data_IF_988251486187
#
_entry.id   IF_988251486187
#
_cell.length_a   1.000
_cell.length_b   1.000
_cell.length_c   1.000
_cell.angle_alpha   90.00
_cell.angle_beta   90.00
_cell.angle_gamma   90.00
#
_symmetry.space_group_name_H-M   'P 1'
#
loop_
_entity.id
_entity.type
_entity.pdbx_description
1 polymer ?
#
# COMPACT_ATOMS: atom_id res chain seq x y z
N UNK A 1 52.50 7.62 72.82
CA UNK A 1 51.17 6.43 72.90
C UNK A 1 49.83 6.90 71.92
N UNK A 2 49.98 6.41 70.68
CA UNK A 2 49.16 6.94 69.53
C UNK A 2 48.42 5.98 68.78
N UNK A 3 47.26 5.54 68.73
CA UNK A 3 46.38 4.65 67.74
C UNK A 3 45.19 5.34 67.32
N UNK A 4 45.73 5.92 65.95
CA UNK A 4 44.78 6.18 65.17
C UNK A 4 44.47 5.22 64.24
N UNK A 5 43.26 4.54 64.52
CA UNK A 5 42.28 3.53 63.34
C UNK A 5 41.76 4.22 62.64
N UNK A 6 42.42 4.12 61.16
CA UNK A 6 42.02 4.71 59.68
C UNK A 6 40.71 4.07 59.73
N UNK A 7 39.53 3.99 59.56
CA UNK A 7 38.23 3.70 58.45
C UNK A 7 38.30 2.96 57.31
N UNK A 8 38.35 1.64 57.89
CA UNK A 8 38.61 0.65 56.28
C UNK A 8 36.88 0.94 55.57
N UNK A 9 35.91 1.27 56.66
CA UNK A 9 34.55 1.36 55.78
C UNK A 9 35.00 2.30 54.95
N UNK A 10 35.17 3.34 55.14
CA UNK A 10 35.16 4.74 54.05
C UNK A 10 35.71 4.25 52.75
N UNK A 11 37.09 3.66 52.61
CA UNK A 11 37.54 2.97 51.54
C UNK A 11 37.13 2.12 50.98
N UNK A 12 36.59 1.26 51.56
CA UNK A 12 35.54 0.48 51.04
C UNK A 12 34.27 0.71 49.83
N UNK A 13 33.51 2.13 50.40
CA UNK A 13 32.27 2.64 49.79
C UNK A 13 32.51 3.66 48.81
N UNK A 14 34.09 4.26 48.74
CA UNK A 14 34.50 4.78 47.54
C UNK A 14 34.74 4.19 46.20
N UNK A 15 35.13 2.96 46.64
CA UNK A 15 35.55 1.99 45.60
C UNK A 15 34.61 0.92 45.20
N UNK A 16 33.48 1.12 45.91
CA UNK A 16 32.02 0.88 45.54
C UNK A 16 31.41 1.74 44.40
N UNK A 17 31.70 2.79 44.40
CA UNK A 17 31.02 3.59 43.89
C UNK A 17 31.56 4.24 42.58
N UNK A 18 32.87 3.83 42.58
CA UNK A 18 33.71 4.20 41.49
C UNK A 18 33.63 2.92 40.02
N UNK A 19 33.69 1.39 40.89
CA UNK A 19 32.78 0.80 40.33
C UNK A 19 32.01 0.17 39.56
N UNK A 20 30.80 1.08 40.11
CA UNK A 20 29.28 1.31 39.49
C UNK A 20 29.20 2.53 38.47
N UNK A 21 29.80 3.78 38.79
CA UNK A 21 30.23 4.66 37.36
C UNK A 21 31.00 4.20 36.23
N UNK A 22 32.24 3.17 36.49
CA UNK A 22 32.50 2.89 35.08
C UNK A 22 31.74 1.67 34.53
N UNK A 23 30.63 1.20 35.21
CA UNK A 23 30.24 0.32 34.53
C UNK A 23 29.28 0.90 34.02
N UNK A 24 28.18 2.04 34.36
CA UNK A 24 27.51 2.94 33.49
C UNK A 24 28.19 3.95 32.35
N UNK A 25 29.42 3.93 32.45
CA UNK A 25 30.18 4.83 31.66
C UNK A 25 30.57 3.55 30.28
N UNK A 26 30.78 2.67 30.57
CA UNK A 26 31.12 1.82 29.51
C UNK A 26 30.08 1.10 28.38
N UNK A 27 29.04 1.46 29.41
CA UNK A 27 27.78 1.32 28.21
C UNK A 27 27.00 2.75 27.05
N UNK A 28 28.00 3.38 27.10
CA UNK A 28 27.19 4.91 26.36
C UNK A 28 28.50 5.23 25.42
N UNK A 29 29.79 4.45 25.50
CA UNK A 29 31.03 4.35 24.34
C UNK A 29 31.41 3.50 23.69
N UNK A 30 30.42 2.79 23.29
CA UNK A 30 30.41 1.27 22.09
C UNK A 30 29.82 1.46 21.01
N UNK A 31 29.99 3.01 20.40
CA UNK A 31 29.60 3.21 18.86
C UNK A 31 31.05 3.59 18.32
N UNK A 32 31.66 2.93 17.67
CA UNK A 32 32.26 2.32 16.24
C UNK A 32 32.48 1.52 16.01
N UNK A 33 31.95 0.51 14.94
CA UNK A 33 32.44 -0.57 14.20
C UNK A 33 31.14 -1.46 14.22
N UNK A 34 30.26 -0.92 13.00
CA UNK A 34 29.23 -1.93 12.73
C UNK A 34 29.70 -2.94 11.66
N UNK A 35 30.73 -4.13 12.52
CA UNK A 35 30.81 -5.16 11.84
C UNK A 35 29.25 -5.95 11.39
N UNK A 36 29.58 -6.47 10.11
CA UNK A 36 28.56 -7.29 9.69
C UNK A 36 27.99 -8.54 10.67
N UNK A 37 26.85 -7.91 11.80
CA UNK A 37 26.53 -9.31 12.60
C UNK A 37 25.75 -9.96 11.33
N UNK A 38 26.34 -11.31 11.40
CA UNK A 38 26.29 -12.38 10.75
C UNK A 38 24.80 -12.67 11.29
N UNK A 39 23.67 -13.06 10.29
CA UNK A 39 22.43 -12.92 10.59
C UNK A 39 22.30 -15.03 10.75
N UNK A 40 22.10 -15.52 11.50
CA UNK A 40 21.83 -16.43 12.39
C UNK A 40 20.66 -17.27 11.50
N UNK A 41 20.63 -17.80 10.16
CA UNK A 41 19.69 -18.43 9.33
C UNK A 41 18.93 -18.97 10.18
N UNK A 42 18.00 -18.73 10.82
CA UNK A 42 16.88 -19.92 11.35
C UNK A 42 16.48 -20.91 10.20
N UNK A 43 17.17 -22.19 10.16
CA UNK A 43 16.78 -23.70 9.32
C UNK A 43 14.92 -23.57 9.12
N UNK A 44 14.60 -22.83 8.15
CA UNK A 44 13.36 -23.27 7.48
C UNK A 44 12.75 -22.14 6.94
N UNK A 45 13.30 -20.54 6.96
CA UNK A 45 12.53 -19.33 6.00
C UNK A 45 12.91 -19.70 4.82
N UNK A 46 11.37 -19.60 4.57
CA UNK A 46 11.09 -19.40 3.00
C UNK A 46 11.81 -17.57 2.36
N UNK A 47 12.67 -18.38 1.15
CA UNK A 47 13.70 -17.50 1.11
C UNK A 47 13.37 -17.09 -0.83
N UNK A 48 12.19 -15.85 -0.71
CA UNK A 48 11.93 -15.42 -1.98
C UNK A 48 12.60 -14.30 -2.25
N UNK A 49 13.21 -14.04 -3.34
CA UNK A 49 14.12 -13.06 -3.51
C UNK A 49 13.63 -11.98 -4.58
N UNK A 50 13.78 -10.75 -4.55
CA UNK A 50 13.32 -9.69 -6.08
C UNK A 50 14.94 -9.13 -6.33
N UNK A 51 15.22 -9.46 -7.50
CA UNK A 51 16.48 -8.80 -8.04
C UNK A 51 15.86 -7.50 -7.88
N UNK A 52 17.07 -6.32 -7.72
CA UNK A 52 17.44 -5.01 -7.78
C UNK A 52 18.52 -4.42 -8.51
N UNK A 53 18.80 -3.07 -8.51
CA UNK A 53 20.09 -2.72 -9.00
C UNK A 53 20.67 -2.11 -7.86
N UNK A 54 20.26 -2.00 -7.11
CA UNK A 54 20.59 -1.03 -5.69
C UNK A 54 20.01 -1.17 -3.96
N UNK A 55 20.46 -1.57 -2.52
CA UNK A 55 19.67 -2.19 -1.96
C UNK A 55 19.49 -0.43 -1.18
N UNK A 56 20.17 1.01 -1.55
CA UNK A 56 19.63 2.13 -0.22
C UNK A 56 18.28 2.35 -0.89
N UNK A 57 17.72 2.54 0.44
CA UNK A 57 17.06 3.11 0.61
C UNK A 57 16.94 4.53 1.76
N UNK A 58 17.20 5.59 1.83
CA UNK A 58 16.09 6.89 2.38
C UNK A 58 16.53 6.49 3.43
N UNK A 59 16.95 6.99 4.75
CA UNK A 59 16.37 7.15 6.07
C UNK A 59 15.22 7.43 6.68
N UNK A 60 14.68 8.51 5.70
CA UNK A 60 13.02 8.95 5.93
C UNK A 60 12.49 8.26 5.72
N UNK A 61 12.88 7.39 4.60
CA UNK A 61 11.88 6.38 4.05
C UNK A 61 11.77 5.20 5.25
N UNK A 62 13.33 4.60 5.68
CA UNK A 62 12.80 3.34 6.26
C UNK A 62 12.09 3.93 8.03
N UNK A 63 12.31 5.08 8.00
CA UNK A 63 11.85 5.62 9.33
C UNK A 63 10.34 5.66 9.32
N UNK A 64 9.68 6.50 7.94
CA UNK A 64 8.57 6.23 7.83
C UNK A 64 7.45 5.08 7.85
N UNK A 65 8.34 4.14 7.08
CA UNK A 65 8.28 2.62 7.09
C UNK A 65 7.73 1.91 8.68
N UNK A 66 8.84 2.27 8.85
CA UNK A 66 8.66 1.93 10.67
C UNK A 66 7.66 2.06 11.84
N UNK A 67 7.73 4.28 11.40
CA UNK A 67 7.13 4.41 12.10
C UNK A 67 5.65 4.13 12.38
N UNK A 68 4.60 3.32 11.05
CA UNK A 68 3.42 4.29 10.53
C UNK A 68 3.31 2.55 10.16
N UNK A 69 3.90 1.37 9.77
CA UNK A 69 3.60 0.43 8.74
C UNK A 69 2.16 -0.46 9.45
N UNK A 70 2.30 -1.08 11.02
CA UNK A 70 1.82 -1.54 12.06
C UNK A 70 0.25 -1.12 12.54
N UNK A 71 0.73 0.51 12.73
CA UNK A 71 -1.12 0.65 12.57
C UNK A 71 -1.87 0.71 11.79
N UNK A 72 -0.94 0.83 10.44
CA UNK A 72 -2.08 0.98 9.52
C UNK A 72 -2.57 -0.51 8.86
N UNK A 73 -1.76 -1.33 9.14
CA UNK A 73 -1.84 -2.68 9.34
C UNK A 73 -2.90 -3.01 10.38
N UNK A 74 -3.18 -2.63 11.73
CA UNK A 74 -4.03 -3.06 12.51
C UNK A 74 -5.62 -2.72 11.98
N UNK A 75 -5.80 -1.46 11.45
CA UNK A 75 -6.50 -0.62 10.65
C UNK A 75 -7.26 -1.89 9.51
N UNK A 76 -6.54 -1.87 8.47
CA UNK A 76 -6.84 -3.03 8.00
C UNK A 76 -7.32 -4.51 8.39
N UNK A 77 -6.56 -5.24 9.19
CA UNK A 77 -7.38 -6.49 9.55
C UNK A 77 -8.17 -6.05 10.43
N UNK A 78 -8.93 -5.17 11.37
CA UNK A 78 -9.96 -4.31 12.13
C UNK A 78 -11.23 -4.42 11.25
N UNK A 79 -10.96 -4.19 10.03
CA UNK A 79 -12.01 -3.58 8.88
C UNK A 79 -12.30 -4.72 8.37
N UNK A 80 -11.11 -5.52 7.39
CA UNK A 80 -11.26 -6.78 6.89
C UNK A 80 -11.65 -8.25 8.03
N UNK A 81 -12.10 -7.83 9.49
CA UNK A 81 -12.58 -8.68 10.54
C UNK A 81 -11.62 -10.02 10.66
N UNK A 82 -10.09 -10.24 10.44
CA UNK A 82 -8.93 -10.49 10.42
C UNK A 82 -8.46 -10.46 12.04
N UNK A 83 -8.30 -11.66 12.90
CA UNK A 83 -7.53 -11.77 13.92
C UNK A 83 -6.34 -10.89 14.32
N UNK A 84 -5.76 -10.25 14.92
CA UNK A 84 -4.52 -9.51 14.97
C UNK A 84 -3.32 -10.43 15.06
N UNK A 85 -2.68 -10.95 14.27
CA UNK A 85 -1.62 -11.52 14.02
C UNK A 85 -0.11 -10.59 14.07
N UNK A 86 0.88 -11.01 14.37
CA UNK A 86 2.27 -9.99 15.01
C UNK A 86 2.55 -10.23 13.30
N UNK A 87 3.59 -8.94 13.05
CA UNK A 87 3.84 -8.30 11.67
C UNK A 87 5.46 -7.78 11.75
N UNK A 88 5.93 -8.32 11.09
CA UNK A 88 7.39 -7.55 10.98
C UNK A 88 7.22 -7.12 9.49
N UNK A 89 7.90 -6.55 9.35
CA UNK A 89 8.74 -5.75 7.67
C UNK A 89 9.80 -6.69 7.64
N UNK A 90 9.68 -7.04 5.97
CA UNK A 90 10.51 -8.03 4.87
C UNK A 90 11.35 -6.88 4.74
N UNK A 91 12.95 -7.06 3.82
CA UNK A 91 13.67 -6.26 3.18
C UNK A 91 12.57 -5.81 1.87
N UNK A 92 13.41 -4.69 2.02
CA UNK A 92 12.69 -3.53 1.27
C UNK A 92 12.89 -3.85 -0.53
N UNK A 93 12.17 -4.27 -1.31
CA UNK A 93 12.72 -4.18 -2.91
C UNK A 93 12.03 -2.87 -3.45
N UNK A 94 12.42 -3.09 -5.20
CA UNK A 94 12.23 -1.78 -5.94
C UNK A 94 11.44 -2.59 -7.27
N UNK A 95 10.94 -2.05 -7.87
CA UNK A 95 9.98 -2.10 -9.03
C UNK A 95 10.64 -1.37 -10.32
N UNK A 96 10.83 -1.66 -11.45
CA UNK A 96 11.47 -0.97 -12.75
C UNK A 96 10.60 -1.16 -13.59
N UNK A 97 10.29 0.06 -14.53
CA UNK A 97 9.64 -0.19 -15.88
C UNK A 97 10.73 -0.67 -16.88
N UNK A 98 10.11 -1.05 -17.99
CA UNK A 98 10.70 -1.82 -18.97
C UNK A 98 12.11 -1.19 -19.93
N UNK A 99 11.82 0.04 -19.09
CA UNK A 99 13.16 1.04 -19.84
C UNK A 99 14.79 0.81 -18.22
N UNK A 100 13.94 -0.48 -17.75
CA UNK A 100 15.26 -0.72 -16.52
C UNK A 100 15.31 0.65 -15.91
N UNK A 101 14.71 1.76 -15.51
CA UNK A 101 14.70 2.73 -14.60
C UNK A 101 13.44 2.31 -13.71
N UNK A 102 14.12 2.57 -12.70
CA UNK A 102 13.22 2.75 -11.19
C UNK A 102 11.67 3.34 -11.29
N UNK A 103 10.73 2.65 -10.87
CA UNK A 103 9.48 3.53 -10.71
C UNK A 103 9.01 4.34 -10.21
N UNK A 104 10.21 4.70 -9.18
CA UNK A 104 10.75 5.63 -7.64
C UNK A 104 10.16 5.31 -6.78
N UNK A 105 9.62 3.86 -6.51
CA UNK A 105 8.63 3.77 -4.96
C UNK A 105 9.88 2.84 -3.83
N UNK A 106 9.29 3.04 -3.30
CA UNK A 106 10.14 1.52 -2.21
C UNK A 106 9.01 1.04 -1.75
N UNK A 107 9.30 -0.42 -1.48
CA UNK A 107 8.04 -1.76 -1.11
C UNK A 107 8.54 -2.53 0.01
N UNK A 108 7.88 -2.32 1.06
CA UNK A 108 8.49 -3.54 2.57
C UNK A 108 7.04 -4.43 2.32
N UNK A 109 7.28 -5.15 1.98
CA UNK A 109 6.94 -6.55 2.49
C UNK A 109 6.45 -6.79 4.16
N UNK A 110 4.82 -6.54 3.99
CA UNK A 110 4.71 -6.92 5.60
C UNK A 110 4.50 -8.53 6.11
N UNK A 111 5.48 -9.31 6.71
CA UNK A 111 5.37 -10.81 7.09
C UNK A 111 4.53 -10.90 8.38
N UNK A 112 3.41 -11.84 8.01
CA UNK A 112 3.00 -12.31 9.53
C UNK A 112 3.75 -13.83 9.82
N UNK A 113 3.29 -13.74 11.14
CA UNK A 113 4.29 -15.04 12.17
C UNK A 113 4.62 -16.23 11.25
N UNK A 114 3.73 -16.35 10.10
CA UNK A 114 4.13 -17.95 9.47
C UNK A 114 5.18 -17.39 8.26
N UNK A 115 5.79 -16.09 7.90
CA UNK A 115 6.78 -15.64 6.90
C UNK A 115 5.98 -15.33 5.80
N UNK A 116 5.04 -15.38 5.68
CA UNK A 116 3.52 -15.05 4.38
C UNK A 116 3.80 -13.48 4.44
N UNK A 117 4.11 -13.02 2.98
CA UNK A 117 3.81 -11.29 2.79
C UNK A 117 2.54 -11.48 3.17
N UNK A 118 1.66 -10.33 3.64
CA UNK A 118 0.03 -9.97 3.72
C UNK A 118 -0.02 -8.84 2.72
N UNK A 119 0.70 -8.03 3.29
CA UNK A 119 0.37 -6.41 3.02
C UNK A 119 2.10 -6.34 2.50
N UNK A 120 1.97 -4.78 1.30
CA UNK A 120 3.50 -4.22 1.31
C UNK A 120 2.88 -2.55 1.09
N UNK A 121 3.55 -2.43 2.48
CA UNK A 121 4.27 -0.64 2.88
C UNK A 121 4.49 -0.14 1.33
N UNK A 122 3.95 0.80 0.55
CA UNK A 122 4.29 1.51 -0.79
C UNK A 122 4.72 2.38 -0.40
N UNK A 123 5.83 3.29 -0.15
CA UNK A 123 6.35 4.43 -0.14
C UNK A 123 7.00 5.30 -1.42
N UNK A 124 5.90 6.78 -1.17
CA UNK A 124 6.36 7.21 -2.44
C UNK A 124 6.75 8.60 -2.06
N UNK A 125 7.67 8.79 -3.38
CA UNK A 125 8.02 10.48 -3.16
C UNK A 125 6.74 11.49 -3.38
N UNK A 126 6.36 12.53 -2.42
CA UNK A 126 5.57 13.89 -2.66
C UNK A 126 5.72 14.29 -4.14
N UNK A 127 4.68 14.44 -4.65
CA UNK A 127 4.64 15.16 -5.98
C UNK A 127 4.02 16.60 -5.79
N UNK A 128 4.79 17.65 -6.61
CA UNK A 128 4.51 19.07 -6.21
C UNK A 128 2.90 19.52 -6.20
N UNK A 129 1.92 18.68 -6.80
CA UNK A 129 0.48 18.44 -6.77
C UNK A 129 -0.19 18.41 -5.32
N UNK A 130 0.65 17.80 -4.75
CA UNK A 130 -0.31 16.95 -3.09
C UNK A 130 -0.54 18.28 -2.26
N UNK A 131 -1.75 18.72 -2.57
CA UNK A 131 -2.08 19.77 -2.27
C UNK A 131 -2.23 19.95 -0.41
N UNK A 132 -1.37 19.17 0.44
CA UNK A 132 -1.12 19.02 1.90
C UNK A 132 0.55 18.63 2.09
N UNK A 133 0.68 20.32 2.63
CA UNK A 133 2.29 20.37 2.82
C UNK A 133 2.58 20.50 4.47
N UNK A 134 1.36 19.80 5.43
CA UNK A 134 1.29 19.81 6.62
C UNK A 134 2.10 19.05 7.09
N UNK A 135 2.63 17.62 6.48
CA UNK A 135 3.40 16.57 6.53
C UNK A 135 4.83 17.30 6.49
N UNK A 136 5.46 17.35 7.40
CA UNK A 136 7.06 17.54 7.40
C UNK A 136 7.69 16.41 6.28
N UNK A 137 6.92 15.26 6.35
CA UNK A 137 7.61 14.36 5.52
C UNK A 137 7.84 14.70 3.89
N UNK A 138 8.69 14.18 3.17
CA UNK A 138 9.24 14.59 1.64
C UNK A 138 8.13 13.11 0.90
N UNK A 139 7.60 12.03 1.85
CA UNK A 139 7.43 10.90 1.16
C UNK A 139 5.26 10.73 1.53
N UNK A 140 5.00 10.24 1.11
CA UNK A 140 3.38 9.67 1.21
C UNK A 140 3.94 8.03 1.64
N UNK A 141 2.78 7.65 2.20
CA UNK A 141 2.93 5.88 2.62
C UNK A 141 1.25 5.58 2.73
N UNK A 142 1.02 4.38 1.97
CA UNK A 142 0.11 3.04 1.75
C UNK A 142 0.37 2.19 2.22
N UNK A 143 -0.14 1.31 2.80
CA UNK A 143 -0.35 -0.30 2.90
C UNK A 143 -1.65 -0.78 2.06
N UNK A 144 -1.14 -1.98 1.50
CA UNK A 144 -2.18 -2.84 0.88
C UNK A 144 -1.86 -4.04 0.14
N UNK A 145 -2.74 -4.88 0.35
CA UNK A 145 -2.61 -6.23 -0.97
C UNK A 145 -1.57 -6.63 -2.15
N UNK A 146 -0.97 -5.38 -2.11
CA UNK A 146 -0.29 -5.13 -4.12
C UNK A 146 0.87 -6.14 -2.94
N UNK A 147 0.93 -7.21 -4.75
CA UNK A 147 1.30 -7.74 -4.83
C UNK A 147 2.10 -9.13 -4.00
N UNK A 148 1.23 -9.25 -2.61
CA UNK A 148 1.74 -9.94 -1.62
C UNK A 148 1.37 -10.97 -2.17
N UNK A 149 0.42 -11.38 -2.70
CA UNK A 149 0.20 -12.90 -3.75
C UNK A 149 1.08 -12.97 -4.22
N UNK A 150 1.61 -12.65 -5.08
CA UNK A 150 2.63 -12.54 -5.99
C UNK A 150 3.64 -12.98 -5.92
N UNK A 151 4.47 -12.43 -4.29
CA UNK A 151 5.63 -12.52 -3.84
C UNK A 151 5.34 -14.30 -2.90
N UNK A 152 4.22 -14.46 -2.65
CA UNK A 152 4.17 -15.36 -1.91
C UNK A 152 4.06 -16.75 -2.98
N UNK A 153 3.74 -16.56 -4.03
CA UNK A 153 3.26 -17.47 -5.15
C UNK A 153 4.97 -18.18 -5.90
N UNK A 154 5.92 -17.13 -5.74
CA UNK A 154 6.97 -17.43 -5.89
C UNK A 154 7.99 -17.87 -4.78
N UNK A 155 7.81 -18.43 -3.87
CA UNK A 155 8.54 -19.26 -2.63
C UNK A 155 9.53 -19.53 -3.02
N UNK A 156 10.98 -19.50 -2.65
CA UNK A 156 12.27 -19.92 -2.90
C UNK A 156 12.21 -19.39 -4.20
N UNK A 157 12.18 -18.71 -5.10
CA UNK A 157 12.74 -18.19 -6.00
C UNK A 157 13.59 -16.80 -6.00
N UNK A 158 14.19 -16.70 -7.19
CA UNK A 158 14.55 -15.36 -7.88
C UNK A 158 14.10 -14.81 -9.03
N UNK A 159 13.37 -13.18 -8.99
CA UNK A 159 12.90 -12.93 -9.50
C UNK A 159 12.74 -11.76 -9.77
N UNK A 160 12.44 -10.52 -10.88
CA UNK A 160 12.62 -9.13 -11.36
C UNK A 160 11.12 -9.25 -11.13
N UNK A 161 10.56 -7.72 -10.96
CA UNK A 161 9.50 -7.30 -10.98
C UNK A 161 9.43 -6.21 -12.00
N UNK A 162 8.94 -6.23 -13.06
CA UNK A 162 8.72 -5.07 -14.02
C UNK A 162 7.30 -4.51 -13.78
N UNK A 163 7.31 -2.99 -14.26
CA UNK A 163 5.79 -2.67 -14.59
C UNK A 163 6.05 -1.86 -15.80
N UNK A 164 4.69 -1.84 -16.94
CA UNK A 164 4.52 -0.53 -17.56
C UNK A 164 2.84 -0.16 -17.42
N UNK A 165 2.89 0.41 -18.42
CA UNK A 165 1.09 1.14 -18.66
C UNK A 165 0.12 -0.41 -18.13
N UNK A 166 0.37 -1.18 -18.93
CA UNK A 166 -0.83 -2.18 -18.73
C UNK A 166 -0.81 -3.62 -17.71
N UNK A 167 0.33 -2.96 -16.81
CA UNK A 167 0.23 -3.58 -15.43
C UNK A 167 1.75 -3.97 -14.59
N UNK A 168 2.11 -5.35 -14.05
CA UNK A 168 3.13 -5.87 -13.24
C UNK A 168 3.59 -7.48 -14.23
N UNK A 169 4.95 -7.29 -14.48
CA UNK A 169 5.50 -8.53 -14.78
C UNK A 169 6.19 -8.90 -14.18
N UNK A 170 6.59 -10.28 -13.63
CA UNK A 170 7.63 -11.19 -13.10
C UNK A 170 8.93 -11.46 -14.04
N UNK A 171 9.53 -11.53 -14.50
CA UNK A 171 11.06 -12.05 -14.97
C UNK A 171 11.32 -13.32 -13.76
N UNK A 172 11.53 -14.19 -14.06
CA UNK A 172 11.76 -15.21 -13.76
C UNK A 172 13.75 -15.80 -14.28
N UNK A 173 14.80 -16.43 -13.23
CA UNK A 173 15.29 -16.56 -13.25
C UNK A 173 15.81 -17.52 -15.42
N UNK A 174 14.64 -18.08 -15.64
CA UNK A 174 14.35 -19.10 -17.22
C UNK A 174 14.34 -17.75 -18.21
N UNK A 175 14.69 -16.26 -17.97
CA UNK A 175 13.97 -15.59 -18.75
C UNK A 175 12.50 -15.17 -19.46
N UNK A 176 11.40 -16.35 -18.21
CA UNK A 176 10.24 -16.19 -18.55
C UNK A 176 9.53 -15.05 -18.20
N UNK A 177 8.78 -14.37 -18.94
CA UNK A 177 7.90 -12.81 -18.32
C UNK A 177 6.70 -13.70 -18.52
N UNK A 178 6.30 -13.16 -17.40
CA UNK A 178 4.75 -13.23 -16.83
C UNK A 178 4.06 -12.40 -16.43
N UNK A 179 2.85 -11.93 -16.65
CA UNK A 179 2.14 -10.75 -16.46
C UNK A 179 1.09 -11.22 -15.10
N UNK A 180 1.89 -10.67 -13.97
CA UNK A 180 0.86 -11.04 -13.00
C UNK A 180 -0.16 -10.21 -12.18
N UNK A 181 -0.21 -8.61 -12.44
CA UNK A 181 -1.36 -7.94 -12.40
C UNK A 181 -1.89 -7.14 -13.54
N UNK A 182 -3.05 -6.71 -13.74
CA UNK A 182 -3.33 -5.73 -14.86
C UNK A 182 -4.17 -4.53 -14.45
N UNK A 183 -3.63 -3.62 -15.54
CA UNK A 183 -3.96 -1.99 -14.97
C UNK A 183 -4.27 -1.73 -15.79
N UNK A 184 -5.82 -1.92 -16.05
CA UNK A 184 -6.48 -1.22 -17.73
C UNK A 184 -6.86 0.45 -17.52
N UNK A 185 -6.61 0.45 -18.77
CA UNK A 185 -7.21 2.14 -17.99
C UNK A 185 -8.13 2.13 -19.36
N UNK A 186 -9.38 3.47 -19.01
CA UNK A 186 -10.22 3.91 -20.47
C UNK A 186 -9.53 4.61 -20.94
N UNK A 187 -9.91 4.00 -22.57
CA UNK A 187 -9.13 4.79 -23.74
C UNK A 187 -7.91 4.21 -24.19
N UNK A 188 -7.70 2.98 -23.49
CA UNK A 188 -6.53 2.32 -24.36
C UNK A 188 -7.56 1.67 -25.16
N UNK A 189 -7.91 2.31 -26.98
CA UNK A 189 -7.99 1.51 -28.33
C UNK A 189 -6.80 0.31 -28.77
N UNK A 190 -7.28 -0.16 -29.19
CA UNK A 190 -6.48 -1.55 -29.39
C UNK A 190 -5.70 -0.98 -30.81
N UNK A 191 -4.16 -0.50 -29.79
CA UNK A 191 -3.46 -0.55 -30.65
C UNK A 191 -2.66 -1.96 -30.61
N UNK A 192 -2.39 -2.60 -31.40
CA UNK A 192 -2.41 -4.12 -31.56
C UNK A 192 -1.99 -4.41 -30.47
N UNK A 193 -2.52 -5.70 -30.17
CA UNK A 193 -2.01 -6.83 -28.75
C UNK A 193 -0.48 -7.29 -28.96
N UNK A 194 0.53 -6.07 -29.50
CA UNK A 194 1.70 -6.69 -29.55
C UNK A 194 1.76 -5.78 -27.34
N UNK A 195 1.43 -6.49 -26.68
CA UNK A 195 2.47 -6.60 -25.26
C UNK A 195 4.12 -6.11 -25.60
N UNK A 196 4.72 -4.79 -24.94
CA UNK A 196 5.39 -4.57 -24.82
C UNK A 196 6.29 -5.80 -25.00
N UNK A 197 6.90 -6.00 -25.63
CA UNK A 197 8.10 -7.49 -25.38
C UNK A 197 9.06 -6.95 -24.55
N UNK A 198 9.31 -6.81 -23.58
CA UNK A 198 10.48 -6.45 -22.83
C UNK A 198 11.74 -6.85 -24.02
N UNK A 199 11.88 -6.51 -24.93
CA UNK A 199 12.84 -6.85 -25.36
C UNK A 199 14.35 -6.18 -25.46
N UNK A 200 14.95 -6.61 -25.13
CA UNK A 200 16.50 -5.89 -24.34
C UNK A 200 16.34 -5.22 -23.15
N UNK A 201 15.80 -6.71 -21.71
CA UNK A 201 16.02 -6.66 -20.37
C UNK A 201 17.23 -7.04 -20.09
N UNK A 202 18.13 -5.98 -20.21
CA UNK A 202 19.74 -7.37 -19.21
C UNK A 202 19.23 -7.14 -17.82
N UNK A 203 19.19 -8.14 -17.30
CA UNK A 203 19.10 -8.81 -16.28
C UNK A 203 20.85 -8.50 -15.41
N UNK A 204 21.37 -8.16 -15.81
CA UNK A 204 22.87 -8.30 -15.58
C UNK A 204 22.58 -6.89 -14.55
N UNK A 205 22.18 -5.35 -15.24
CA UNK A 205 21.87 -4.36 -14.43
C UNK A 205 20.98 -4.81 -12.81
N UNK A 206 20.31 -5.69 -12.37
CA UNK A 206 20.17 -5.87 -11.84
C UNK A 206 20.63 -6.87 -10.80
N UNK A 207 21.93 -6.64 -10.07
CA UNK A 207 23.12 -6.80 -9.14
C UNK A 207 22.61 -7.75 -7.93
N UNK A 208 21.69 -7.01 -7.54
CA UNK A 208 21.91 -7.60 -5.75
C UNK A 208 20.05 -7.98 -5.82
N UNK A 209 20.13 -8.74 -4.39
CA UNK A 209 18.69 -9.39 -4.62
C UNK A 209 18.05 -9.11 -3.10
N UNK A 210 17.05 -8.73 -3.03
CA UNK A 210 16.06 -8.12 -1.54
C UNK A 210 15.32 -9.48 -1.32
N UNK A 211 15.82 -10.01 0.10
CA UNK A 211 14.82 -10.96 0.66
C UNK A 211 13.48 -10.64 1.00
N UNK A 212 12.31 -10.77 0.67
CA UNK A 212 11.30 -10.37 0.99
C UNK A 212 10.47 -11.24 1.44
N UNK A 213 10.32 -12.01 2.10
CA UNK A 213 9.88 -13.17 3.26
C UNK A 213 11.15 -13.26 4.00
N UNK A 214 12.02 -12.72 4.19
CA UNK A 214 12.95 -12.70 5.16
C UNK A 214 12.71 -11.21 6.41
N UNK A 215 12.62 -12.32 7.32
CA UNK A 215 11.81 -10.59 8.58
C UNK A 215 13.51 -9.77 8.94
N UNK A 216 13.11 -8.55 8.64
CA UNK A 216 14.11 -7.57 9.58
C UNK A 216 13.68 -7.68 10.77
N UNK A 217 14.86 -8.25 11.80
CA UNK A 217 14.73 -8.21 13.08
C UNK A 217 14.52 -6.95 14.09
N UNK A 218 15.16 -5.91 13.15
CA UNK A 218 14.75 -4.80 13.81
C UNK A 218 13.43 -4.11 13.77
N UNK A 219 12.51 -4.70 13.14
CA UNK A 219 11.29 -4.30 13.19
C UNK A 219 10.07 -5.34 13.68
N UNK A 220 10.70 -6.36 14.34
CA UNK A 220 9.79 -7.25 15.32
C UNK A 220 9.79 -6.71 16.36
N UNK A 221 8.22 -6.02 16.53
CA UNK A 221 7.71 -5.53 17.45
C UNK A 221 7.68 -6.58 18.31
N UNK A 222 7.94 -6.67 19.86
CA UNK A 222 7.66 -7.32 21.06
C UNK A 222 6.15 -7.33 21.45
N UNK A 223 5.49 -5.62 21.07
CA UNK A 223 4.30 -5.23 21.58
C UNK A 223 3.33 -5.97 20.74
N UNK A 224 3.03 -7.05 21.08
CA UNK A 224 1.76 -7.41 20.75
C UNK A 224 0.83 -6.21 20.85
N UNK A 225 0.18 -5.34 20.33
CA UNK A 225 -0.84 -4.45 20.61
C UNK A 225 -1.38 -3.15 20.02
N UNK A 226 -0.14 -2.57 18.66
CA UNK A 226 -0.87 -1.34 18.18
C UNK A 226 -1.51 -2.30 17.28
N UNK A 227 -3.06 -1.53 17.67
CA UNK A 227 -4.47 -1.36 17.31
C UNK A 227 -4.63 0.16 16.81
N UNK A 228 -5.54 0.15 15.74
CA UNK A 228 -6.33 1.33 15.50
C UNK A 228 -7.22 2.25 16.64
N UNK A 229 -7.40 3.08 16.46
CA UNK A 229 -7.67 3.49 18.00
C UNK A 229 -9.37 4.09 17.64
N UNK A 230 -10.02 4.27 16.30
CA UNK A 230 -11.05 3.98 15.80
C UNK A 230 -10.97 3.60 14.20
N UNK A 231 -11.99 2.97 13.78
CA UNK A 231 -12.05 2.20 12.84
C UNK A 231 -13.55 2.29 12.48
N UNK A 232 -14.10 3.32 11.28
CA UNK A 232 -15.54 2.77 10.55
C UNK A 232 -15.49 2.48 9.49
N UNK A 233 -16.77 2.08 9.19
CA UNK A 233 -16.50 1.34 7.78
C UNK A 233 -18.27 0.72 7.32
N UNK A 234 -18.56 1.01 5.94
CA UNK A 234 -19.52 0.94 4.83
C UNK A 234 -19.92 -0.58 5.78
N UNK A 235 -20.88 -1.06 6.73
CA UNK A 235 -21.41 -2.45 7.15
C UNK A 235 -21.60 -3.83 6.70
N UNK A 236 -22.05 -3.51 5.22
CA UNK A 236 -21.99 -4.58 4.31
C UNK A 236 -21.15 -4.37 3.31
N UNK A 237 -20.29 -3.36 3.09
CA UNK A 237 -19.06 -3.35 2.23
C UNK A 237 -18.21 -4.88 2.09
N UNK A 238 -18.31 -5.49 0.41
CA UNK A 238 -17.67 -6.39 0.23
C UNK A 238 -16.86 -6.47 -0.83
N UNK A 239 -16.01 -6.85 -1.38
CA UNK A 239 -15.36 -7.05 -2.48
C UNK A 239 -15.73 -8.44 -2.96
N UNK A 240 -16.58 -8.54 -4.18
CA UNK A 240 -17.23 -9.44 -4.85
C UNK A 240 -16.69 -9.89 -5.97
N UNK A 241 -16.18 -8.89 -6.45
CA UNK A 241 -15.56 -8.89 -8.23
C UNK A 241 -14.22 -8.12 -8.17
N UNK A 242 -13.38 -8.31 -8.96
CA UNK A 242 -12.14 -7.10 -9.13
C UNK A 242 -12.38 -6.95 -10.80
N UNK A 243 -11.53 -5.73 -11.14
CA UNK A 243 -11.58 -5.11 -12.67
C UNK A 243 -10.55 -6.22 -13.02
N UNK A 244 -10.86 -6.98 -14.40
CA UNK A 244 -9.94 -7.59 -15.35
C UNK A 244 -8.73 -6.76 -15.88
N UNK A 245 -9.50 -7.19 -17.41
CA UNK A 245 -8.84 -6.29 -18.69
C UNK A 245 -10.18 -5.39 -19.44
N UNK A 246 -10.79 -4.37 -18.70
CA UNK A 246 -11.90 -3.66 -19.40
C UNK A 246 -11.83 -2.24 -19.03
N UNK A 247 -12.40 -1.50 -18.91
CA UNK A 247 -12.57 0.29 -18.76
C UNK A 247 -13.67 0.50 -17.61
N UNK A 248 -14.13 -0.73 -17.10
CA UNK A 248 -15.33 -0.27 -16.50
C UNK A 248 -14.86 0.24 -14.79
N UNK A 249 -13.60 0.58 -14.25
CA UNK A 249 -13.73 1.12 -12.29
C UNK A 249 -14.80 1.80 -12.06
N UNK A 250 -15.72 2.34 -12.71
CA UNK A 250 -16.64 3.11 -12.49
C UNK A 250 -17.89 2.26 -12.07
N UNK A 251 -18.48 1.28 -12.90
CA UNK A 251 -19.17 -0.63 -12.93
C UNK A 251 -18.78 -0.52 -11.41
N UNK A 252 -17.70 -1.18 -11.63
CA UNK A 252 -17.15 -1.88 -10.18
C UNK A 252 -17.40 -1.24 -9.07
N UNK A 253 -16.66 0.15 -8.85
CA UNK A 253 -16.85 1.13 -7.84
C UNK A 253 -18.51 1.51 -7.26
N UNK A 254 -19.47 1.53 -8.42
CA UNK A 254 -20.55 1.30 -7.79
C UNK A 254 -21.60 0.31 -7.84
N UNK A 255 -20.96 -0.64 -8.20
CA UNK A 255 -21.67 -1.89 -8.05
C UNK A 255 -21.24 -2.39 -6.53
N UNK A 256 -20.12 -1.96 -5.76
CA UNK A 256 -19.73 -2.40 -5.03
C UNK A 256 -20.75 -1.73 -3.72
N UNK A 257 -20.63 -0.09 -3.87
CA UNK A 257 -21.31 0.85 -3.14
C UNK A 257 -22.88 0.70 -3.15
N UNK A 258 -23.27 0.42 -3.65
CA UNK A 258 -24.70 -0.25 -4.14
C UNK A 258 -25.41 -1.29 -3.09
N UNK A 259 -23.98 -2.75 -3.72
CA UNK A 259 -24.21 -3.67 -2.52
C UNK A 259 -24.07 -3.30 -1.03
N UNK A 260 -23.49 -2.56 -1.26
CA UNK A 260 -23.01 -2.29 0.51
C UNK A 260 -24.29 -1.54 1.20
N UNK A 261 -24.57 -0.44 0.22
CA UNK A 261 -25.69 0.14 1.45
C UNK A 261 -27.48 -0.23 1.06
N UNK A 262 -27.73 -1.12 0.08
CA UNK A 262 -28.69 -1.73 -0.22
C UNK A 262 -28.42 -3.21 0.81
N UNK A 263 -27.13 -3.38 1.34
CA UNK A 263 -27.11 -4.66 1.82
C UNK A 263 -27.19 -6.01 1.01
N UNK A 264 -27.00 -6.06 -0.42
CA UNK A 264 -27.31 -6.96 -1.63
C UNK A 264 -25.87 -7.37 -2.15
N UNK A 265 -26.25 -8.42 -3.39
CA UNK A 265 -25.19 -9.22 -4.03
C UNK A 265 -25.68 -9.13 -5.81
N UNK A 266 -26.41 -8.35 -5.61
CA UNK A 266 -26.80 -8.27 -7.37
C UNK A 266 -26.30 -7.61 -8.27
N UNK A 267 -25.46 -6.41 -7.66
CA UNK A 267 -24.88 -5.35 -8.48
C UNK A 267 -23.48 -6.31 -8.88
N UNK A 268 -23.17 -5.94 -9.96
CA UNK A 268 -21.96 -5.94 -11.02
C UNK A 268 -21.59 -5.19 -12.05
N UNK A 269 -20.19 -5.06 -12.31
CA UNK A 269 -19.90 -4.05 -13.23
C UNK A 269 -20.45 -4.41 -14.46
N UNK A 270 -20.41 -5.51 -14.73
CA UNK A 270 -21.35 -5.89 -16.17
C UNK A 270 -22.33 -5.39 -16.29
N UNK A 271 -23.21 -5.31 -15.53
CA UNK A 271 -24.80 -5.55 -15.47
C UNK A 271 -24.91 -3.83 -15.63
N UNK A 272 -24.01 -3.03 -14.86
CA UNK A 272 -23.98 -1.84 -14.81
C UNK A 272 -23.58 -1.06 -16.23
N UNK A 273 -22.65 -1.34 -16.25
CA UNK A 273 -22.21 -1.05 -18.08
C UNK A 273 -23.38 -1.64 -19.17
N UNK A 274 -23.35 -2.65 -19.10
CA UNK A 274 -24.48 -3.49 -19.95
C UNK A 274 -26.05 -2.23 -20.00
N UNK A 275 -26.34 -1.87 -18.68
CA UNK A 275 -27.58 -0.79 -18.47
C UNK A 275 -27.28 0.55 -19.05
N UNK A 276 -25.91 1.39 -19.22
CA UNK A 276 -25.88 2.36 -19.71
C UNK A 276 -25.41 2.63 -21.27
N UNK A 277 -24.76 1.11 -21.42
CA UNK A 277 -23.90 1.34 -23.16
C UNK A 277 -24.93 0.10 -23.59
N UNK A 278 -26.09 -0.43 -23.40
CA UNK A 278 -27.10 -1.00 -24.23
C UNK A 278 -26.65 -1.82 -26.16
N UNK A 279 -26.19 -0.98 -26.32
CA UNK A 279 -25.66 -0.73 -28.39
C UNK A 279 -24.57 -1.17 -28.51
N UNK A 280 -23.52 -1.03 -27.02
CA UNK A 280 -21.62 -1.30 -27.49
C UNK A 280 -21.98 -3.22 -27.43
N UNK A 281 -20.90 -2.97 -28.44
CA UNK A 281 -20.49 -4.67 -28.26
C UNK A 281 -18.62 -4.56 -28.59
N UNK A 282 -18.68 -6.09 -28.32
CA UNK A 282 -17.04 -6.20 -28.64
C UNK A 282 -16.04 -5.19 -28.02
N UNK A 283 -15.02 -4.96 -28.12
CA UNK A 283 -14.16 -3.67 -27.82
C UNK A 283 -14.66 -2.56 -27.41
N UNK A 284 -15.87 -1.99 -28.06
CA UNK A 284 -16.35 -1.03 -27.58
C UNK A 284 -16.84 -0.83 -26.45
N UNK A 285 -17.62 -2.10 -26.34
CA UNK A 285 -18.35 -2.30 -25.01
C UNK A 285 -17.22 -2.43 -23.57
N UNK A 286 -16.18 -3.12 -24.15
CA UNK A 286 -15.24 -3.96 -22.77
C UNK A 286 -14.59 -2.64 -22.32
N UNK A 287 -14.19 -1.62 -23.53
CA UNK A 287 -13.11 -0.37 -22.92
C UNK A 287 -13.80 1.10 -22.70
N UNK A 288 -15.08 1.02 -23.36
CA UNK A 288 -15.70 2.39 -22.98
C UNK A 288 -15.79 2.41 -21.20
N UNK A 289 -15.22 3.62 -20.30
CA UNK A 289 -15.62 4.09 -19.14
C UNK A 289 -16.81 5.08 -19.43
N UNK A 290 -17.19 4.96 -17.65
CA UNK A 290 -18.31 6.25 -17.55
C UNK A 290 -17.90 8.01 -17.39
N UNK A 291 -18.37 8.86 -17.35
CA UNK A 291 -18.92 10.16 -17.28
C UNK A 291 -19.26 10.08 -15.90
N UNK A 292 -19.37 11.18 -14.59
CA UNK A 292 -19.69 11.29 -14.07
C UNK A 292 -20.96 11.74 -13.50
N UNK A 293 -21.83 11.79 -14.97
CA UNK A 293 -23.19 12.56 -15.47
C UNK A 293 -23.61 11.07 -15.18
N UNK A 294 -23.13 10.11 -16.06
CA UNK A 294 -23.62 8.86 -16.35
C UNK A 294 -23.71 7.88 -15.02
N UNK A 295 -22.91 8.51 -14.02
CA UNK A 295 -22.59 7.45 -13.03
C UNK A 295 -23.92 8.21 -11.98
N UNK A 296 -24.26 9.15 -11.95
CA UNK A 296 -24.99 10.24 -10.90
C UNK A 296 -26.46 9.48 -11.86
N UNK A 297 -26.63 9.51 -13.52
CA UNK A 297 -27.73 8.84 -14.03
C UNK A 297 -28.30 7.42 -13.05
N UNK A 298 -26.79 6.62 -13.39
CA UNK A 298 -27.22 5.21 -12.67
C UNK A 298 -27.87 5.05 -11.33
N UNK A 299 -27.26 5.93 -10.43
CA UNK A 299 -27.67 5.98 -8.94
C UNK A 299 -29.31 6.73 -9.11
N UNK A 300 -29.85 7.66 -9.69
CA UNK A 300 -30.77 8.16 -9.61
C UNK A 300 -31.70 7.01 -10.36
N UNK A 301 -31.44 5.91 -11.21
CA UNK A 301 -32.19 4.81 -11.70
C UNK A 301 -32.50 3.83 -10.44
N UNK A 302 -31.06 4.06 -9.70
CA UNK A 302 -31.68 2.82 -8.87
C UNK A 302 -32.42 3.54 -7.61
N UNK A 303 -32.48 4.54 -7.36
CA UNK A 303 -33.40 4.95 -6.41
C UNK A 303 -32.48 5.93 -5.17
N UNK A 304 -31.59 6.34 -5.90
CA UNK A 304 -30.16 7.12 -5.24
C UNK A 304 -30.34 8.63 -5.93
N UNK A 305 -30.16 9.69 -4.61
CA UNK A 305 -30.07 10.88 -5.28
C UNK A 305 -28.27 11.12 -4.80
N UNK A 306 -27.50 10.76 -5.82
CA UNK A 306 -26.20 10.90 -5.94
C UNK A 306 -25.97 12.59 -5.92
N UNK A 307 -25.23 12.77 -5.35
CA UNK A 307 -24.40 14.56 -5.03
C UNK A 307 -22.85 14.02 -5.68
N UNK A 308 -22.40 15.27 -7.03
CA UNK A 308 -21.27 15.57 -6.79
C UNK A 308 -20.62 16.82 -6.12
N UNK A 309 -19.18 16.06 -5.65
CA UNK A 309 -18.59 17.02 -4.75
C UNK A 309 -16.72 17.45 -5.77
N UNK A 310 -16.59 18.17 -5.59
CA UNK A 310 -15.37 18.70 -6.75
C UNK A 310 -14.60 19.10 -6.04
N UNK A 311 -14.41 17.66 -5.03
CA UNK A 311 -12.71 17.72 -4.17
C UNK A 311 -13.06 16.78 -3.75
N UNK A 312 -11.96 15.73 -3.17
CA UNK A 312 -12.00 15.14 -1.81
C UNK A 312 -12.50 15.54 -0.69
N UNK A 313 -13.17 14.82 0.06
CA UNK A 313 -13.84 15.13 1.25
C UNK A 313 -13.00 14.53 2.58
N UNK A 314 -13.12 16.00 3.60
CA UNK A 314 -12.15 15.98 4.51
C UNK A 314 -12.68 14.42 5.35
N UNK A 315 -11.78 14.17 6.29
CA UNK A 315 -11.82 13.21 7.46
C UNK A 315 -13.47 13.08 8.13
N UNK A 316 -13.57 14.26 8.22
CA UNK A 316 -14.93 14.33 9.59
C UNK A 316 -16.07 13.73 8.37
N UNK A 317 -15.97 14.27 6.93
CA UNK A 317 -17.05 14.24 5.91
C UNK A 317 -17.12 13.08 6.19
N UNK A 318 -16.06 12.06 5.49
CA UNK A 318 -16.00 10.52 5.45
C UNK A 318 -16.70 10.10 6.43
N UNK A 319 -16.47 10.29 7.59
CA UNK A 319 -16.91 9.58 8.64
C UNK A 319 -18.57 10.26 8.77
N UNK A 320 -18.90 11.00 8.82
CA UNK A 320 -20.43 11.13 8.59
C UNK A 320 -21.22 10.26 7.40
N UNK A 321 -20.38 10.74 6.77
CA UNK A 321 -21.52 9.69 5.38
C UNK A 321 -20.93 8.09 5.83
N UNK A 322 -20.37 8.02 6.12
CA UNK A 322 -20.03 6.16 6.40
C UNK A 322 -20.91 5.83 7.47
N UNK A 323 -20.49 6.70 8.78
CA UNK A 323 -22.27 6.21 9.96
C UNK A 323 -23.40 6.99 9.25
N UNK A 324 -23.88 7.54 8.41
CA UNK A 324 -25.04 7.60 7.83
C UNK A 324 -25.70 6.62 6.48
N UNK A 325 -24.41 5.70 6.66
CA UNK A 325 -24.64 4.31 5.25
C UNK A 325 -24.87 4.80 4.02
N UNK A 326 -24.52 6.67 3.82
CA UNK A 326 -23.56 7.12 2.83
C UNK A 326 -22.46 6.94 1.99
N UNK A 327 -22.70 6.13 0.95
CA UNK A 327 -21.32 6.08 0.32
C UNK A 327 -20.27 7.16 -0.71
N UNK A 328 -19.39 6.77 -0.85
CA UNK A 328 -18.39 7.60 -1.72
C UNK A 328 -17.70 7.14 -2.60
N UNK A 329 -17.94 7.91 -3.84
CA UNK A 329 -17.09 6.60 -5.12
C UNK A 329 -15.68 8.09 -5.25
N UNK A 330 -15.06 7.73 -5.53
CA UNK A 330 -13.48 8.57 -5.81
C UNK A 330 -13.43 8.78 -7.26
N UNK A 331 -12.83 10.22 -7.47
CA UNK A 331 -12.43 10.02 -9.00
C UNK A 331 -11.25 10.60 -9.11
N UNK A 332 -10.52 9.73 -9.53
CA UNK A 332 -8.97 10.28 -9.88
C UNK A 332 -8.76 10.25 -11.10
N UNK A 333 -7.59 10.93 -11.26
CA UNK A 333 -6.41 11.13 -12.29
C UNK A 333 -5.07 10.80 -12.29
N UNK A 334 -4.85 10.30 -12.84
CA UNK A 334 -3.59 10.15 -13.19
C UNK A 334 -2.78 10.97 -13.29
N UNK A 335 -1.71 10.76 -12.16
CA UNK A 335 -0.55 12.30 -12.07
C UNK A 335 0.32 12.14 -13.18
N UNK A 336 1.22 10.96 -13.52
CA UNK A 336 2.01 10.86 -14.67
C UNK A 336 1.25 10.37 -15.87
N UNK A 337 1.52 11.18 -16.82
CA UNK A 337 0.74 11.58 -18.00
C UNK A 337 1.57 10.17 -19.10
N UNK A 338 0.89 10.03 -20.00
CA UNK A 338 1.41 9.41 -21.48
C UNK A 338 0.67 10.69 -22.39
N UNK A 339 1.75 11.62 -23.05
CA UNK A 339 1.55 12.16 -24.58
C UNK A 339 0.10 13.31 -23.82
N UNK A 340 0.77 13.60 -22.72
CA UNK A 340 -0.34 14.79 -22.03
C UNK A 340 -1.58 14.30 -21.70
N UNK A 341 -2.13 13.06 -21.91
CA UNK A 341 -3.26 12.70 -21.61
C UNK A 341 -3.02 11.84 -19.78
N UNK A 342 -4.06 12.36 -19.02
CA UNK A 342 -4.05 11.82 -17.85
C UNK A 342 -5.34 11.05 -17.60
N UNK A 343 -4.51 9.52 -17.72
CA UNK A 343 -5.69 8.20 -17.71
C UNK A 343 -6.97 8.64 -16.01
N UNK A 344 -8.28 8.57 -16.44
CA UNK A 344 -9.47 8.39 -15.03
C UNK A 344 -9.35 7.33 -14.44
N UNK A 345 -9.51 7.29 -13.46
CA UNK A 345 -9.88 6.22 -12.26
C UNK A 345 -11.00 5.99 -11.32
N UNK A 346 -11.92 5.34 -11.15
CA UNK A 346 -12.56 5.26 -9.85
C UNK A 346 -12.43 4.60 -9.10
N UNK A 347 -12.29 4.39 -7.53
CA UNK A 347 -12.35 3.47 -6.42
C UNK A 347 -13.63 3.67 -5.39
N UNK A 348 -13.52 3.33 -4.72
CA UNK A 348 -14.87 3.34 -3.51
C UNK A 348 -14.12 4.03 -2.32
N UNK A 349 -14.76 4.59 -1.65
CA UNK A 349 -14.45 5.23 -0.05
C UNK A 349 -14.94 3.95 0.93
N UNK A 350 -14.35 3.05 1.28
CA UNK A 350 -14.99 1.98 2.48
C UNK A 350 -15.69 2.53 4.07
N UNK A 351 -14.64 3.47 4.47
CA UNK A 351 -15.08 4.11 5.65
C UNK A 351 -13.16 4.95 6.34
N UNK A 352 -12.73 5.27 7.22
CA UNK A 352 -12.64 5.77 7.87
C UNK A 352 -11.46 5.34 9.22
N UNK A 353 -10.37 6.05 9.29
CA UNK A 353 -9.85 5.10 10.45
C UNK A 353 -9.06 6.48 11.13
N UNK A 354 -8.65 6.23 12.65
CA UNK A 354 -8.13 7.05 13.30
C UNK A 354 -6.35 5.90 13.99
N UNK A 355 -5.32 6.49 13.57
CA UNK A 355 -4.41 5.85 13.81
C UNK A 355 -3.88 5.62 15.27
N UNK A 356 -3.09 4.77 15.73
CA UNK A 356 -1.92 5.17 17.07
C UNK A 356 -1.66 6.40 16.69
N UNK A 357 -1.47 7.55 17.65
CA UNK A 357 -1.02 8.65 17.46
C UNK A 357 -1.72 9.81 17.08
N UNK A 358 -2.85 9.20 16.71
CA UNK A 358 -4.42 10.43 15.98
C UNK A 358 -4.24 10.93 14.67
N UNK A 359 -3.30 9.73 13.71
CA UNK A 359 -3.50 9.88 12.38
C UNK A 359 -4.48 9.75 12.11
N UNK A 360 -5.36 10.41 10.80
CA UNK A 360 -5.90 10.23 10.19
C UNK A 360 -6.20 9.66 9.28
N UNK A 361 -7.00 8.39 8.56
CA UNK A 361 -6.58 7.89 7.01
C UNK A 361 -8.26 7.33 6.72
N UNK A 362 -8.22 7.28 5.35
CA UNK A 362 -9.31 7.08 4.96
C UNK A 362 -9.02 5.85 3.81
N UNK A 363 -10.14 4.79 4.09
CA UNK A 363 -9.93 3.34 3.66
C UNK A 363 -10.50 3.35 2.24
N UNK A 364 -9.81 2.71 1.16
CA UNK A 364 -10.47 2.98 0.10
C UNK A 364 -10.21 1.35 -0.55
N UNK A 365 -11.72 1.00 -1.79
CA UNK A 365 -10.82 0.20 -2.42
C UNK A 365 -10.74 0.16 -3.76
N UNK A 366 -9.46 -0.04 -4.19
CA UNK A 366 -9.62 -0.06 -5.65
C UNK A 366 -9.52 -1.15 -6.39
N UNK A 367 -10.79 -1.09 -7.57
CA UNK A 367 -11.38 -2.08 -7.78
C UNK A 367 -10.50 -3.27 -8.61
N UNK A 368 -9.39 -3.10 -8.68
CA UNK A 368 -7.81 -3.82 -9.37
C UNK A 368 -7.44 -4.82 -8.16
N UNK A 369 -7.98 -4.22 -6.86
CA UNK A 369 -7.23 -5.07 -5.72
C UNK A 369 -8.33 -6.21 -5.07
N UNK A 370 -7.70 -7.14 -4.52
CA UNK A 370 -8.46 -7.88 -3.53
C UNK A 370 -8.87 -7.91 -2.04
N UNK A 371 -8.51 -6.31 -1.71
CA UNK A 371 -8.62 -6.12 -0.17
C UNK A 371 -8.42 -4.43 -0.29
N UNK A 372 -8.02 -3.98 1.04
CA UNK A 372 -8.16 -2.64 0.80
C UNK A 372 -6.64 -1.96 1.01
N UNK A 373 -7.27 -0.73 1.10
CA UNK A 373 -5.95 0.47 0.93
C UNK A 373 -5.96 1.42 2.18
N UNK A 374 -4.38 2.00 2.72
CA UNK A 374 -5.03 2.84 3.49
C UNK A 374 -4.57 4.76 2.67
N UNK A 375 -5.11 5.23 2.52
CA UNK A 375 -4.81 6.57 2.44
C UNK A 375 -4.98 7.85 3.39
N UNK A 376 -3.50 8.59 3.42
CA UNK A 376 -3.38 9.79 4.36
C UNK A 376 -4.41 10.82 4.55
N UNK A 377 -5.60 11.20 4.93
CA UNK A 377 -6.87 12.13 4.97
C UNK A 377 -6.56 13.15 4.66
N UNK A 378 -5.51 13.58 4.81
CA UNK A 378 -4.48 15.06 4.35
C UNK A 378 -4.04 14.80 2.78
N UNK A 379 -3.68 14.10 2.28
CA UNK A 379 -3.66 13.47 1.06
C UNK A 379 -4.02 13.35 0.06
N UNK A 380 -4.67 14.13 -1.06
CA UNK A 380 -5.29 13.47 -1.97
C UNK A 380 -4.28 13.27 -3.79
N UNK A 381 -3.26 12.77 -3.27
CA UNK A 381 -2.39 11.58 -3.97
C UNK A 381 -2.66 10.13 -3.66
N UNK A 382 -3.04 9.37 -4.18
CA UNK A 382 -3.52 8.08 -4.13
C UNK A 382 -2.35 7.07 -4.64
N UNK A 383 -1.33 6.83 -4.20
CA UNK A 383 -0.34 6.06 -4.66
C UNK A 383 -1.03 4.39 -5.08
N UNK A 384 -1.84 4.20 -6.25
CA UNK A 384 -2.40 2.50 -6.15
C UNK A 384 -1.28 1.33 -6.66
N UNK A 385 -2.24 0.61 -6.56
CA UNK A 385 -1.37 -0.77 -6.66
C UNK A 385 -0.66 -1.18 -8.19
N UNK A 386 -0.43 0.05 -9.15
CA UNK A 386 -0.03 0.12 -10.23
C UNK A 386 1.22 0.72 -10.08
N UNK A 387 1.73 1.60 -8.97
CA UNK A 387 2.90 2.58 -8.69
C UNK A 387 2.99 3.71 -9.34
N UNK A 388 1.77 4.17 -10.10
CA UNK A 388 1.28 5.28 -10.81
C UNK A 388 0.43 6.29 -9.35
N UNK A 389 0.12 7.51 -9.22
CA UNK A 389 -0.27 8.19 -8.40
C UNK A 389 -1.76 8.46 -9.33
N UNK A 390 -2.50 8.68 -8.62
CA UNK A 390 -3.82 9.81 -8.89
C UNK A 390 -4.28 10.37 -8.33
N UNK A 391 -4.89 11.37 -8.49
CA UNK A 391 -5.22 12.46 -7.77
C UNK A 391 -6.62 12.46 -7.75
N UNK A 392 -7.07 12.27 -6.53
CA UNK A 392 -8.35 12.85 -5.94
C UNK A 392 -8.84 13.51 -6.27
N UNK A 393 -9.78 14.02 -7.68
CA UNK A 393 -9.88 15.60 -8.11
C UNK A 393 -11.18 16.25 -6.95
N UNK A 394 -11.93 14.97 -7.62
CA UNK A 394 -13.25 14.60 -6.81
C UNK A 394 -14.40 13.73 -6.52
N UNK A 395 -15.44 13.82 -6.27
CA UNK A 395 -16.38 12.45 -5.76
C UNK A 395 -17.70 12.68 -5.58
N UNK A 396 -18.30 11.39 -5.85
CA UNK A 396 -19.44 11.27 -5.79
C UNK A 396 -20.31 10.69 -4.52
N UNK A 397 -21.24 10.78 -3.96
CA UNK A 397 -21.56 10.38 -3.07
C UNK A 397 -23.19 10.13 -2.85
N UNK A 398 -23.44 8.85 -2.11
CA UNK A 398 -24.72 9.14 -1.77
C UNK A 398 -25.34 7.80 -2.65
N UNK A 399 -25.07 6.87 -3.53
CA UNK A 399 -25.41 5.37 -3.75
C UNK A 399 -25.97 4.58 -2.85
#
# INVERSE_FOLDING_TARGET
>A
MAKKICNISTIVFVLAIGLILSLVFSLFFNNVNAEEASQKELPNQKNTKVNIDKKDIPSAVKKLAEDQYLSRVAALDKLSGEKNSSYTLGEAFKIYKFNQKSDGNYYFPVLNKEGKVVYVVTISPKIANDKNTSSNSDYTINVSPFLSKILNQYENQKFTILTNTKGYFVVTEDNKIKHVLKTPYSGEKNSKNTMESPKNIDLKNFKQTASVTKPIIQFENPKYGVRAQYVNQLKNFKIRETQGNNGWCAGYTMSALLNATYNTDRYNAEAVMRYLHPNLQGDDFQFTGLTPQEMMKYGKSQGRDTQYLNRMPSYNEVDKLTTNNKDIAILGSRVESTDGIHAGHAMAVVGNAELEGGQEVIMIWNPWDRGFMTQDAESNIIPVSNGDHYQWNSSIYGY
#
